data_IF_772788258925
#
_entry.id   IF_772788258925
#
_cell.length_a   1.000
_cell.length_b   1.000
_cell.length_c   1.000
_cell.angle_alpha   90.00
_cell.angle_beta   90.00
_cell.angle_gamma   90.00
#
_symmetry.space_group_name_H-M   'P 1'
#
loop_
_entity.id
_entity.type
_entity.pdbx_description
1 polymer ?
#
# COMPACT_ATOMS: atom_id res chain seq x y z
N UNK A 1 -11.25 -21.39 3.19
CA UNK A 1 -10.05 -20.11 3.58
C UNK A 1 -10.10 -19.24 2.77
N UNK A 2 -10.30 -17.95 3.11
CA UNK A 2 -10.55 -16.74 2.28
C UNK A 2 -9.63 -16.35 1.85
N UNK A 3 -9.19 -16.43 0.58
CA UNK A 3 -7.75 -16.14 0.07
C UNK A 3 -8.12 -14.37 -0.18
N UNK A 4 -6.77 -13.43 0.80
CA UNK A 4 -6.08 -12.71 0.28
C UNK A 4 -6.19 -12.04 -0.66
N UNK A 5 -7.02 -11.12 -1.30
CA UNK A 5 -7.04 -10.22 -2.55
C UNK A 5 -6.12 -9.22 -2.08
N UNK A 6 -5.81 -8.72 -3.42
CA UNK A 6 -4.93 -7.74 -4.21
C UNK A 6 -5.17 -6.55 -3.46
N UNK A 7 -6.58 -6.18 -3.51
CA UNK A 7 -7.21 -5.18 -3.41
C UNK A 7 -6.99 -4.78 -1.86
N UNK A 8 -7.04 -5.59 -1.14
CA UNK A 8 -6.87 -5.99 0.33
C UNK A 8 -6.04 -5.60 0.57
N UNK A 9 -5.03 -6.23 -0.16
CA UNK A 9 -3.14 -5.81 0.64
C UNK A 9 -3.16 -4.07 -0.06
N UNK A 10 -3.36 -3.45 -1.18
CA UNK A 10 -3.41 -2.41 -1.59
C UNK A 10 -4.23 -1.45 -0.26
N UNK A 11 -5.11 -1.40 -0.37
CA UNK A 11 -6.09 -0.86 0.63
C UNK A 11 -5.67 -0.66 1.85
N UNK A 12 -4.60 -1.47 2.65
CA UNK A 12 -3.63 -1.56 3.89
C UNK A 12 -2.45 -0.79 3.85
N UNK A 13 -2.09 -0.90 2.41
CA UNK A 13 -0.79 -0.11 2.30
C UNK A 13 -0.81 1.45 1.95
N UNK A 14 -1.82 1.77 1.44
CA UNK A 14 -2.83 2.90 1.63
C UNK A 14 -2.36 3.92 3.02
N UNK A 15 -2.69 3.14 4.23
CA UNK A 15 -2.66 3.72 5.11
C UNK A 15 -1.55 3.88 6.14
N UNK A 16 -0.14 3.68 4.79
CA UNK A 16 1.35 3.46 5.43
C UNK A 16 1.79 4.77 4.90
N UNK A 17 2.10 5.60 5.33
CA UNK A 17 2.57 7.29 4.63
C UNK A 17 4.14 6.78 5.01
N UNK A 18 4.75 8.08 4.40
CA UNK A 18 6.30 8.07 4.43
C UNK A 18 6.65 9.22 5.74
N UNK A 19 7.24 9.10 6.37
CA UNK A 19 7.52 10.29 7.53
C UNK A 19 7.97 11.61 7.03
N UNK A 20 8.87 11.36 6.00
CA UNK A 20 9.09 12.81 5.53
C UNK A 20 8.54 13.28 4.57
N UNK A 21 7.82 12.82 3.79
CA UNK A 21 7.01 13.72 2.46
C UNK A 21 5.48 13.43 3.02
N UNK A 22 4.99 12.35 3.68
CA UNK A 22 3.48 12.74 4.09
C UNK A 22 2.63 11.90 3.03
N UNK A 23 3.40 11.18 1.77
CA UNK A 23 2.12 10.83 1.20
C UNK A 23 2.68 9.36 1.38
N UNK A 24 1.27 8.53 0.73
CA UNK A 24 1.58 6.75 1.13
C UNK A 24 2.29 6.29 0.42
N UNK A 25 2.68 5.26 0.85
CA UNK A 25 3.71 4.26 0.00
C UNK A 25 3.34 3.59 -1.68
N UNK A 26 2.04 3.50 -1.28
CA UNK A 26 1.12 3.26 -2.98
C UNK A 26 1.54 4.40 -4.17
N UNK A 27 1.05 5.75 -3.52
CA UNK A 27 1.03 6.64 -4.61
C UNK A 27 2.25 7.39 -4.61
N UNK A 28 3.43 7.15 -3.83
CA UNK A 28 4.73 7.25 -4.34
C UNK A 28 5.29 5.98 -5.03
N UNK A 29 4.37 5.17 -5.47
CA UNK A 29 4.70 4.01 -6.11
C UNK A 29 6.64 3.48 -5.34
N UNK A 30 6.68 3.41 -4.23
CA UNK A 30 7.87 2.70 -3.40
C UNK A 30 7.49 0.74 -3.76
N UNK A 31 6.00 0.35 -4.05
CA UNK A 31 5.71 -0.65 -4.38
C UNK A 31 6.35 -1.35 -5.63
N UNK A 32 7.20 -2.27 -6.00
CA UNK A 32 7.00 -3.08 -7.37
C UNK A 32 6.05 -3.78 -7.73
N UNK A 33 5.41 -4.43 -7.05
CA UNK A 33 4.84 -5.97 -7.15
C UNK A 33 3.83 -5.88 -5.81
N UNK A 34 2.57 -6.47 -6.47
CA UNK A 34 1.20 -7.12 -5.14
C UNK A 34 0.94 -7.94 -5.73
#
# INVERSE_FOLDING_TARGET
MTAITKEQIINCLKDVYDPEIGINVIDLGLIYEI
#
